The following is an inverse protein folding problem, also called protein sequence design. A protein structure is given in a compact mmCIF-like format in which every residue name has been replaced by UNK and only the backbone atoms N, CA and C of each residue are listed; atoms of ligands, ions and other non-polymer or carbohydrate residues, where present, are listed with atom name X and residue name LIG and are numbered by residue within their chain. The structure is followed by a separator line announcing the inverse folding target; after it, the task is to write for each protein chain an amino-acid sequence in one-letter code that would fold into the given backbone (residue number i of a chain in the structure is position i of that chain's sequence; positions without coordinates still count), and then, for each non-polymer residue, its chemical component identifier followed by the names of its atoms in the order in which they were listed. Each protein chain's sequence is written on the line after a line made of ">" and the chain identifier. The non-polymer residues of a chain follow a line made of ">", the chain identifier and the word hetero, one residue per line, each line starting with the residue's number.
data_IF_132077628363
#
_entry.id   IF_132077628363
#
_cell.length_a   1.000
_cell.length_b   1.000
_cell.length_c   1.000
_cell.angle_alpha   90.00
_cell.angle_beta   90.00
_cell.angle_gamma   90.00
#
_symmetry.space_group_name_H-M   'P 1'
#
loop_
_entity.id
_entity.type
_entity.pdbx_description
1 polymer ?
#
# COMPACT_ATOMS: atom_id res chain seq x y z
N UNK A 1 -14.39 -3.31 6.48
CA UNK A 1 -15.14 -4.27 7.64
C UNK A 1 -16.26 -3.96 7.27
N UNK A 2 -17.42 -3.24 7.14
CA UNK A 2 -18.54 -3.12 6.76
C UNK A 2 -18.96 -4.36 5.78
N UNK A 3 -18.70 -3.81 4.73
CA UNK A 3 -18.86 -4.47 3.45
C UNK A 3 -18.75 -6.05 3.40
N UNK A 4 -17.88 -6.83 4.50
CA UNK A 4 -17.83 -8.17 4.66
C UNK A 4 -19.13 -8.44 5.15
N UNK A 5 -19.54 -7.81 6.51
CA UNK A 5 -21.07 -7.82 6.72
C UNK A 5 -22.33 -8.03 5.82
N UNK A 6 -21.87 -7.29 4.85
CA UNK A 6 -23.08 -6.86 3.68
C UNK A 6 -22.88 -8.20 3.21
N UNK A 7 -21.74 -8.64 2.18
CA UNK A 7 -21.72 -9.40 1.88
C UNK A 7 -22.20 -11.16 2.65
N UNK A 8 -21.74 -11.09 3.99
CA UNK A 8 -22.33 -12.33 4.77
C UNK A 8 -23.96 -12.68 4.76
N UNK A 9 -24.15 -11.17 4.68
CA UNK A 9 -25.94 -10.94 4.70
C UNK A 9 -26.02 -11.37 3.12
N UNK A 10 -25.59 -12.19 2.47
CA UNK A 10 -26.25 -12.64 1.10
C UNK A 10 -26.42 -11.31 0.10
N UNK A 11 -26.04 -10.27 0.47
CA UNK A 11 -26.17 -9.00 -0.55
C UNK A 11 -24.55 -8.56 -1.37
N UNK A 12 -24.83 -7.86 -2.06
CA UNK A 12 -23.51 -7.29 -2.70
C UNK A 12 -22.47 -6.58 -1.70
N UNK A 13 -21.14 -6.90 -1.82
CA UNK A 13 -19.97 -6.50 -0.64
C UNK A 13 -19.77 -4.88 -1.35
N UNK A 14 -20.81 -4.13 -0.43
CA UNK A 14 -21.04 -2.67 -0.36
C UNK A 14 -20.85 -2.09 0.36
N UNK A 15 -20.03 -1.37 1.13
CA UNK A 15 -19.64 -1.12 2.64
C UNK A 15 -20.79 -0.44 2.77
N UNK A 16 -21.31 -0.37 4.15
CA UNK A 16 -22.10 0.94 5.13
C UNK A 16 -21.52 1.79 5.07
N UNK A 17 -22.23 3.39 5.08
CA UNK A 17 -21.18 4.37 6.41
C UNK A 17 -21.52 4.46 7.23
N UNK A 18 -20.73 4.68 8.23
CA UNK A 18 -20.32 4.84 9.05
C UNK A 18 -20.71 6.68 10.00
N UNK A 19 -21.56 6.51 10.99
CA UNK A 19 -22.51 5.77 11.60
C UNK A 19 -23.70 5.28 11.21
N UNK A 20 -24.20 3.93 11.10
CA UNK A 20 -23.84 3.55 12.74
C UNK A 20 -22.37 2.29 12.57
N UNK A 21 -21.33 2.47 13.46
CA UNK A 21 -20.63 1.42 13.76
C UNK A 21 -21.25 0.21 13.71
N UNK A 22 -20.31 -1.10 13.45
CA UNK A 22 -20.68 -2.45 13.57
C UNK A 22 -20.71 -2.60 14.89
N UNK A 23 -20.08 -2.28 15.96
CA UNK A 23 -20.07 -2.60 16.94
C UNK A 23 -21.45 -2.06 17.93
N UNK A 24 -22.00 -1.11 17.51
CA UNK A 24 -23.53 -1.05 17.63
C UNK A 24 -24.49 -2.04 16.97
N UNK A 25 -24.37 -1.57 15.11
CA UNK A 25 -25.14 -2.74 14.61
C UNK A 25 -24.73 -3.01 13.30
N UNK A 26 -24.05 -4.58 13.47
CA UNK A 26 -23.42 -4.98 12.46
C UNK A 26 -24.30 -5.81 11.78
N UNK A 27 -23.68 -7.05 11.73
CA UNK A 27 -23.91 -8.46 10.63
C UNK A 27 -25.47 -8.89 11.42
N UNK A 28 -26.55 -8.59 10.69
CA UNK A 28 -27.71 -8.70 10.51
C UNK A 28 -28.70 -7.87 11.75
N UNK A 29 -27.86 -6.60 11.50
CA UNK A 29 -28.01 -5.97 12.76
C UNK A 29 -28.04 -6.05 14.33
N UNK A 30 -26.71 -7.55 14.25
CA UNK A 30 -26.92 -7.25 15.44
C UNK A 30 -24.85 -6.64 15.72
N UNK A 31 -24.72 -6.37 17.38
CA UNK A 31 -23.25 -5.83 17.61
C UNK A 31 -22.24 -6.64 16.65
N UNK A 32 -21.43 -6.35 16.54
CA UNK A 32 -20.42 -7.33 15.64
C UNK A 32 -18.81 -6.40 15.33
N UNK A 33 -17.98 -7.07 15.95
CA UNK A 33 -16.58 -6.63 15.70
C UNK A 33 -15.69 -7.03 14.46
N UNK A 34 -15.03 -6.75 13.54
CA UNK A 34 -14.24 -7.36 12.37
C UNK A 34 -12.96 -7.65 12.22
N UNK A 35 -12.23 -8.45 12.94
CA UNK A 35 -11.29 -8.34 13.19
C UNK A 35 -10.13 -9.39 12.18
N UNK A 36 -9.05 -9.13 11.85
CA UNK A 36 -7.81 -9.91 11.37
C UNK A 36 -7.50 -11.04 11.89
N UNK A 37 -7.62 -12.14 11.02
CA UNK A 37 -7.51 -13.37 11.37
C UNK A 37 -5.82 -13.13 12.31
N UNK A 38 -5.26 -12.89 11.73
CA UNK A 38 -3.70 -12.63 12.76
C UNK A 38 -3.91 -12.24 13.79
N UNK A 39 -5.09 -11.05 13.64
CA UNK A 39 -5.51 -10.36 15.38
C UNK A 39 -6.03 -11.67 16.16
N UNK A 40 -6.37 -12.07 15.91
CA UNK A 40 -7.46 -13.07 16.49
C UNK A 40 -6.83 -14.43 17.06
N UNK A 41 -5.97 -14.93 16.04
CA UNK A 41 -4.97 -16.06 16.10
C UNK A 41 -4.20 -15.73 16.98
N UNK A 42 -3.41 -14.61 17.44
CA UNK A 42 -2.70 -14.15 18.45
C UNK A 42 -3.01 -14.27 19.89
N UNK A 43 -3.88 -14.35 20.07
CA UNK A 43 -4.90 -13.80 21.54
C UNK A 43 -4.65 -15.19 22.00
N UNK A 44 -5.28 -15.88 21.54
CA UNK A 44 -4.81 -17.38 22.93
C UNK A 44 -3.42 -17.32 22.87
N UNK A 45 -2.29 -17.11 22.22
CA UNK A 45 -1.00 -17.24 22.92
C UNK A 45 -0.24 -15.87 23.95
N UNK A 46 -1.26 -14.59 23.56
CA UNK A 46 -0.77 -13.80 24.28
C UNK A 46 -1.54 -13.86 26.15
N UNK A 47 -2.60 -14.52 25.98
CA UNK A 47 -3.48 -14.99 27.03
C UNK A 47 -2.58 -16.07 27.70
N UNK A 48 -2.16 -17.00 27.19
CA UNK A 48 -1.00 -18.22 27.61
C UNK A 48 -0.19 -17.44 28.47
N UNK A 49 0.70 -16.67 27.28
CA UNK A 49 2.45 -16.22 27.94
C UNK A 49 2.26 -15.23 28.61
N UNK A 50 1.08 -14.00 28.71
CA UNK A 50 0.72 -12.85 29.16
C UNK A 50 1.38 -12.40 28.56
N UNK A 51 0.05 -10.64 28.99
CA UNK A 51 0.23 -9.74 27.75
C UNK A 51 1.78 -9.16 28.01
N UNK A 52 2.62 -8.86 29.27
CA UNK A 52 3.84 -8.60 29.11
C UNK A 52 4.79 -9.09 28.13
N UNK A 53 4.65 -10.38 27.92
CA UNK A 53 5.78 -11.43 26.91
C UNK A 53 5.47 -10.73 25.58
N UNK A 54 4.42 -10.22 25.30
CA UNK A 54 4.18 -9.63 23.70
C UNK A 54 4.44 -8.59 23.84
N UNK A 55 3.58 -7.68 24.73
CA UNK A 55 4.38 -6.06 24.94
C UNK A 55 6.19 -6.36 24.75
N UNK A 56 7.00 -7.23 25.44
CA UNK A 56 8.65 -7.01 25.49
C UNK A 56 8.63 -7.02 23.96
N UNK A 57 8.11 -7.08 22.64
CA UNK A 57 8.71 -6.82 21.51
C UNK A 57 8.23 -5.61 21.22
N UNK A 58 9.19 -5.11 20.28
CA UNK A 58 8.75 -3.94 19.48
C UNK A 58 8.96 -2.70 20.45
N UNK A 59 8.84 -1.19 19.34
CA UNK A 59 9.17 -0.39 19.96
C UNK A 59 7.29 0.32 21.22
N UNK A 60 7.23 1.28 21.92
CA UNK A 60 5.60 1.90 22.16
C UNK A 60 5.35 1.96 21.15
N UNK A 61 3.89 2.24 21.64
CA UNK A 61 2.94 1.97 21.01
C UNK A 61 3.28 1.34 19.44
N UNK A 62 3.82 -0.01 19.27
CA UNK A 62 4.15 -1.39 18.15
C UNK A 62 4.61 -2.01 18.49
N UNK A 63 3.94 -2.80 19.80
CA UNK A 63 4.27 -4.22 20.44
C UNK A 63 3.43 -5.19 19.76
N UNK A 64 4.54 -6.41 19.75
CA UNK A 64 4.28 -7.99 19.30
C UNK A 64 5.19 -8.58 18.05
N UNK A 65 4.72 -9.79 17.83
CA UNK A 65 5.17 -9.76 16.50
C UNK A 65 4.42 -9.83 15.53
N UNK A 66 4.65 -9.56 13.86
CA UNK A 66 4.27 -9.32 13.16
C UNK A 66 4.28 -10.94 11.75
N UNK A 67 3.42 -11.53 10.91
CA UNK A 67 3.78 -11.82 9.74
C UNK A 67 3.98 -10.74 8.41
N UNK A 68 5.23 -10.63 8.30
CA UNK A 68 5.86 -9.77 7.42
C UNK A 68 5.46 -11.00 5.53
N UNK A 69 5.47 -10.78 4.88
CA UNK A 69 5.07 -11.25 3.58
C UNK A 69 5.83 -10.37 2.71
N UNK A 70 7.00 -10.70 2.24
CA UNK A 70 7.91 -10.17 1.48
C UNK A 70 8.15 -10.62 0.03
N UNK A 71 7.42 -10.07 -1.04
CA UNK A 71 7.59 -10.02 -1.96
C UNK A 71 8.29 -9.34 -3.41
N UNK A 72 8.56 -9.67 -4.72
CA UNK A 72 8.98 -8.85 -5.42
C UNK A 72 10.52 -9.13 -5.70
N UNK A 73 11.06 -7.68 -5.68
CA UNK A 73 12.30 -8.65 -6.17
C UNK A 73 13.48 -8.29 -5.41
N UNK A 74 13.22 -9.73 -4.41
CA UNK A 74 13.99 -10.20 -3.36
C UNK A 74 14.71 -11.28 -3.85
N UNK A 75 15.92 -11.65 -3.32
CA UNK A 75 16.10 -13.43 -3.45
C UNK A 75 15.57 -13.94 -3.45
N UNK A 76 14.71 -14.33 -2.19
CA UNK A 76 13.90 -15.15 -1.23
C UNK A 76 12.57 -14.61 -1.14
N UNK A 77 11.62 -14.56 -1.89
CA UNK A 77 10.35 -14.00 -1.06
C UNK A 77 9.67 -15.33 -0.23
N UNK A 78 9.04 -14.93 0.94
CA UNK A 78 8.88 -15.75 1.87
C UNK A 78 7.48 -15.02 2.50
N UNK A 79 7.08 -15.66 3.49
CA UNK A 79 6.33 -15.12 4.44
C UNK A 79 6.94 -15.52 5.96
N UNK A 80 7.18 -14.76 6.98
CA UNK A 80 8.08 -14.60 7.91
C UNK A 80 7.02 -13.97 9.30
N UNK A 81 7.50 -14.35 10.30
CA UNK A 81 6.94 -14.22 11.71
C UNK A 81 7.84 -13.67 12.05
N UNK A 82 8.03 -12.22 13.05
CA UNK A 82 9.01 -11.61 13.22
C UNK A 82 8.89 -10.71 14.22
N UNK A 83 9.85 -10.16 15.44
CA UNK A 83 9.10 -8.87 16.23
C UNK A 83 9.03 -7.56 15.31
N UNK A 84 7.75 -6.88 15.72
CA UNK A 84 7.10 -5.46 15.50
C UNK A 84 8.44 -4.48 15.83
N UNK A 85 9.13 -3.29 14.78
CA UNK A 85 9.82 -2.74 14.83
C UNK A 85 11.03 -3.20 14.56
N UNK A 86 11.36 -4.40 14.10
CA UNK A 86 12.30 -4.89 12.86
C UNK A 86 13.20 -3.65 11.85
N UNK A 87 14.18 -3.47 11.82
CA UNK A 87 14.83 -2.46 10.99
C UNK A 87 14.38 -3.53 9.31
N UNK A 88 14.07 -2.34 8.25
CA UNK A 88 13.81 -2.95 6.87
C UNK A 88 15.13 -4.06 6.44
N UNK A 89 16.29 -3.43 6.52
CA UNK A 89 17.80 -4.17 6.02
C UNK A 89 17.85 -5.39 6.68
N UNK A 90 17.35 -5.74 8.11
CA UNK A 90 17.31 -6.89 8.98
C UNK A 90 16.22 -7.70 8.55
N UNK A 91 15.35 -6.96 8.00
CA UNK A 91 14.13 -7.94 7.63
C UNK A 91 14.86 -8.94 6.36
N UNK A 92 14.89 -8.11 5.42
CA UNK A 92 15.23 -8.54 4.24
C UNK A 92 16.76 -9.13 3.92
N UNK A 93 17.53 -8.99 4.94
CA UNK A 93 18.93 -9.67 4.97
C UNK A 93 18.86 -10.97 5.31
N UNK A 94 18.27 -11.16 6.50
CA UNK A 94 18.06 -12.19 7.36
C UNK A 94 17.08 -13.09 6.72
N UNK A 95 15.63 -12.95 6.57
CA UNK A 95 14.24 -14.05 5.69
C UNK A 95 14.55 -13.81 4.18
N UNK A 96 15.29 -13.13 3.54
CA UNK A 96 14.93 -12.95 2.08
C UNK A 96 16.30 -13.28 1.41
N UNK A 97 17.58 -13.05 2.10
CA UNK A 97 18.75 -13.25 1.68
C UNK A 97 19.41 -12.13 0.25
N UNK A 98 18.66 -11.08 0.85
CA UNK A 98 19.29 -10.05 -0.14
C UNK A 98 18.38 -9.26 -0.91
N UNK A 99 18.32 -8.35 -1.82
CA UNK A 99 17.85 -7.40 -2.51
C UNK A 99 18.32 -8.67 -4.41
N UNK A 100 17.31 -8.29 -5.26
CA UNK A 100 17.78 -9.00 -6.33
C UNK A 100 19.08 -8.63 -6.75
N UNK A 101 20.08 -8.00 -6.99
CA UNK A 101 21.04 -7.62 -7.50
C UNK A 101 21.75 -6.99 -6.37
N UNK A 102 21.63 -6.79 -4.80
CA UNK A 102 22.15 -6.28 -4.20
C UNK A 102 21.78 -5.31 -3.50
N UNK A 103 21.92 -4.17 -2.71
CA UNK A 103 20.79 -2.93 -1.64
C UNK A 103 21.15 -2.29 -2.90
N UNK A 104 22.29 -1.57 -3.48
CA UNK A 104 22.62 -0.39 -4.64
C UNK A 104 21.68 -0.74 -6.33
N UNK A 105 21.03 -1.99 -5.80
CA UNK A 105 19.41 -2.20 -7.05
C UNK A 105 18.30 -1.90 -6.53
N UNK A 106 18.07 -1.38 -5.01
CA UNK A 106 17.06 -1.18 -4.73
C UNK A 106 16.31 0.05 -5.15
N UNK A 107 15.25 0.13 -6.14
CA UNK A 107 14.62 1.71 -6.59
C UNK A 107 12.98 1.53 -5.43
N UNK A 108 12.45 1.06 -5.21
CA UNK A 108 11.71 1.17 -3.99
C UNK A 108 10.92 -0.23 -3.48
N UNK A 109 10.21 0.60 -2.48
CA UNK A 109 9.16 -0.43 -1.53
C UNK A 109 7.78 0.12 -1.05
N UNK A 110 6.84 -0.91 -0.96
CA UNK A 110 5.62 -0.57 -0.67
C UNK A 110 5.79 -1.26 0.28
N UNK A 111 6.10 -0.73 2.13
CA UNK A 111 5.97 -1.14 3.45
C UNK A 111 4.74 -2.41 3.42
N UNK A 112 3.86 -1.80 3.53
CA UNK A 112 2.58 -1.92 3.97
C UNK A 112 1.28 -3.21 3.22
N UNK A 113 1.46 -3.41 2.12
CA UNK A 113 0.88 -3.74 1.22
C UNK A 113 0.18 -2.86 -0.08
N UNK A 114 -0.08 -2.98 -0.47
CA UNK A 114 -0.41 -2.16 -2.12
C UNK A 114 -1.58 -1.18 -1.96
N UNK A 115 -2.01 -0.58 -0.64
CA UNK A 115 -2.82 0.18 -0.29
C UNK A 115 -1.74 1.49 0.11
N UNK A 116 -0.37 1.33 0.32
CA UNK A 116 0.05 2.38 1.19
C UNK A 116 1.42 2.82 0.19
N UNK A 117 1.88 4.41 0.33
CA UNK A 117 2.93 4.64 -0.72
C UNK A 117 3.72 4.29 -0.62
N UNK A 118 4.48 4.47 -1.97
CA UNK A 118 5.78 3.90 -2.25
C UNK A 118 6.78 4.85 -1.61
N UNK A 119 8.06 3.89 -0.81
CA UNK A 119 8.98 4.53 -0.53
C UNK A 119 10.34 4.66 -1.43
N UNK A 120 11.16 5.45 -1.64
CA UNK A 120 12.48 5.29 -2.21
C UNK A 120 13.43 4.65 -1.26
N UNK A 121 14.09 3.58 -2.30
CA UNK A 121 15.25 2.60 -1.78
C UNK A 121 16.05 3.23 -0.88
N UNK A 122 16.95 4.17 -0.79
CA UNK A 122 17.75 4.94 -0.27
C UNK A 122 16.94 5.36 1.33
N UNK A 123 15.52 5.61 1.24
CA UNK A 123 14.97 6.28 2.44
C UNK A 123 14.66 4.64 3.27
N UNK A 124 14.37 3.82 2.57
CA UNK A 124 13.56 2.58 3.26
C UNK A 124 14.91 1.77 3.67
N UNK A 125 16.35 1.81 3.74
CA UNK A 125 17.50 0.79 3.96
C UNK A 125 17.41 1.11 5.40
N UNK A 126 17.15 2.58 6.05
CA UNK A 126 17.59 2.54 7.32
C UNK A 126 15.87 2.69 8.01
N UNK A 127 15.30 2.14 6.92
CA UNK A 127 13.16 2.21 7.96
C UNK A 127 13.37 1.16 8.97
N UNK A 128 12.61 1.55 9.97
CA UNK A 128 11.77 0.66 10.74
C UNK A 128 10.53 0.14 10.54
N UNK A 129 10.60 -0.76 10.83
CA UNK A 129 8.97 -1.53 10.20
C UNK A 129 7.86 -2.02 11.32
N UNK A 130 7.34 -0.40 11.55
CA UNK A 130 6.20 -0.30 12.47
C UNK A 130 5.21 0.92 11.93
N UNK A 131 4.26 0.77 12.67
CA UNK A 131 2.69 1.78 11.78
C UNK A 131 3.25 2.92 12.50
N UNK A 132 4.23 3.01 13.33
CA UNK A 132 4.73 4.95 13.84
C UNK A 132 5.92 5.61 12.68
N UNK A 133 6.64 5.06 12.54
CA UNK A 133 7.73 5.39 12.17
C UNK A 133 7.62 5.23 9.99
N UNK A 134 6.54 4.27 9.68
CA UNK A 134 6.25 4.45 8.29
C UNK A 134 5.74 5.05 8.40
N UNK A 135 4.66 5.96 9.20
CA UNK A 135 3.72 6.57 8.97
C UNK A 135 4.66 8.08 9.31
N UNK A 136 5.61 8.45 10.68
CA UNK A 136 6.30 9.65 10.57
C UNK A 136 6.83 10.18 9.78
N UNK A 137 7.31 8.92 9.80
CA UNK A 137 9.25 9.56 8.80
C UNK A 137 9.17 8.86 7.31
N UNK A 138 8.81 8.54 6.82
CA UNK A 138 8.23 7.71 5.58
C UNK A 138 6.93 8.69 4.62
N UNK A 139 5.98 9.01 5.33
CA UNK A 139 4.80 9.33 4.81
C UNK A 139 4.09 7.82 3.93
N UNK A 140 4.23 7.01 4.85
CA UNK A 140 3.48 6.04 4.32
C UNK A 140 2.76 5.01 5.19
N UNK A 141 2.88 3.60 5.41
CA UNK A 141 2.31 2.91 6.91
C UNK A 141 2.73 1.63 6.47
N UNK A 142 2.38 0.52 7.45
CA UNK A 142 2.80 -0.37 7.81
C UNK A 142 1.31 -1.62 7.20
N UNK A 143 0.31 -0.98 7.20
CA UNK A 143 -1.03 -1.67 6.93
C UNK A 143 -0.69 -3.14 6.97
N UNK A 144 -0.46 -4.06 6.38
CA UNK A 144 -0.57 -5.65 6.37
C UNK A 144 0.82 -6.44 6.22
N UNK A 145 1.79 -5.44 6.26
CA UNK A 145 3.33 -5.76 6.56
C UNK A 145 3.72 -6.71 5.25
N UNK A 146 2.63 -6.65 4.46
CA UNK A 146 3.11 -7.39 2.62
C UNK A 146 3.79 -6.57 2.45
N UNK A 147 5.19 -6.48 2.36
CA UNK A 147 6.49 -5.57 1.65
C UNK A 147 6.27 -5.81 -0.09
N UNK A 148 6.43 -4.82 -0.46
CA UNK A 148 6.25 -5.32 -2.00
C UNK A 148 7.98 -4.30 -2.68
N UNK A 149 8.94 -5.34 -2.64
CA UNK A 149 10.35 -4.63 -3.11
C UNK A 149 10.30 -4.66 -4.62
N UNK A 150 10.89 -3.56 -4.73
CA UNK A 150 10.77 -3.32 -6.36
C UNK A 150 12.17 -2.58 -6.65
N UNK A 151 13.07 -3.27 -7.57
CA UNK A 151 14.68 -3.02 -8.05
C UNK A 151 14.83 -1.87 -9.30
N UNK A 152 15.90 -1.31 -9.34
CA UNK A 152 15.88 -0.82 -10.21
C UNK A 152 15.69 -0.93 -12.29
N UNK A 153 15.34 -2.22 -12.21
CA UNK A 153 14.73 -3.07 -13.10
C UNK A 153 13.26 -2.44 -13.51
N UNK A 154 12.66 -1.97 -12.49
CA UNK A 154 11.12 -1.80 -12.70
C UNK A 154 10.94 -0.73 -13.36
N UNK A 155 9.86 -0.30 -14.32
CA UNK A 155 9.04 0.29 -14.63
C UNK A 155 8.27 0.75 -13.28
N UNK A 156 8.40 1.61 -12.52
CA UNK A 156 7.62 2.28 -11.49
C UNK A 156 6.34 2.63 -11.60
N UNK A 157 6.33 3.82 -12.68
CA UNK A 157 4.98 4.03 -13.23
C UNK A 157 4.28 3.16 -13.36
N UNK A 158 4.60 1.95 -13.85
CA UNK A 158 3.62 0.96 -14.81
C UNK A 158 3.33 -0.20 -13.53
N UNK A 159 4.15 -0.03 -12.59
CA UNK A 159 3.76 -0.68 -11.06
C UNK A 159 2.79 -0.12 -10.66
N UNK A 160 3.00 1.41 -10.43
CA UNK A 160 1.66 2.06 -9.91
C UNK A 160 0.56 1.99 -10.56
N UNK A 161 0.37 2.47 -11.99
CA UNK A 161 -0.68 2.01 -12.70
C UNK A 161 -1.30 0.72 -12.29
N UNK A 162 -0.55 -0.18 -12.69
CA UNK A 162 -1.23 -2.13 -12.25
C UNK A 162 -1.74 -1.79 -11.24
N UNK A 163 -1.41 -1.17 -10.21
CA UNK A 163 -2.59 -0.99 -8.90
C UNK A 163 -3.81 -0.58 -9.04
N UNK A 164 -3.54 0.87 -9.65
CA UNK A 164 -4.98 1.73 -9.72
C UNK A 164 -5.28 0.72 -10.82
N UNK A 165 -5.22 0.43 -11.74
CA UNK A 165 -6.00 -0.75 -12.52
C UNK A 165 -6.58 -1.98 -11.71
N UNK A 166 -5.86 -2.14 -10.30
CA UNK A 166 -6.19 -3.11 -9.75
C UNK A 166 -7.46 -2.30 -8.52
N UNK A 167 -7.38 -1.57 -8.34
CA UNK A 167 -8.36 -0.48 -7.29
C UNK A 167 -9.71 -0.16 -8.19
N UNK A 168 -9.68 0.55 -9.81
CA UNK A 168 -10.23 0.46 -10.46
C UNK A 168 -11.50 -0.86 -10.51
N UNK A 169 -10.52 -2.25 -10.44
CA UNK A 169 -11.26 -2.97 -11.34
C UNK A 169 -11.89 -3.32 -9.30
N UNK A 170 -11.67 -3.69 -8.55
CA UNK A 170 -12.14 -4.52 -7.36
C UNK A 170 -12.99 -3.06 -6.59
N UNK A 171 -13.25 -1.66 -6.51
CA UNK A 171 -13.84 -0.92 -6.13
C UNK A 171 -15.49 -1.34 -6.44
N UNK A 172 -15.95 -1.62 -5.57
CA UNK A 172 -17.52 -2.21 -5.90
C UNK A 172 -18.32 -1.10 -6.60
N UNK A 173 -17.86 0.12 -6.78
CA UNK A 173 -19.05 1.29 -7.43
C UNK A 173 -19.90 1.59 -6.62
N UNK A 174 -19.94 1.95 -5.38
CA UNK A 174 -21.19 2.18 -4.80
C UNK A 174 -20.84 4.05 -4.65
N UNK A 175 -19.76 4.48 -3.96
CA UNK A 175 -19.53 6.00 -4.18
C UNK A 175 -19.18 7.03 -5.02
N UNK A 176 -19.66 7.73 -5.47
CA UNK A 176 -19.08 8.81 -6.87
C UNK A 176 -17.34 9.04 -6.53
N UNK A 177 -16.70 9.38 -5.43
CA UNK A 177 -15.43 9.64 -5.95
C UNK A 177 -14.47 8.43 -6.04
N UNK A 178 -15.21 7.37 -5.29
CA UNK A 178 -14.24 5.78 -5.65
C UNK A 178 -14.55 5.77 -7.02
N UNK A 179 -15.89 5.31 -7.54
CA UNK A 179 -16.06 4.54 -8.32
C UNK A 179 -15.59 5.79 -10.00
N UNK A 180 -15.98 6.40 -10.06
CA UNK A 180 -15.08 7.48 -10.94
C UNK A 180 -14.35 8.38 -10.96
N UNK A 181 -13.90 8.11 -9.98
CA UNK A 181 -12.37 8.95 -9.72
C UNK A 181 -10.76 7.39 -9.63
N UNK A 182 -11.37 6.27 -9.51
CA UNK A 182 -10.92 5.49 -9.51
C UNK A 182 -9.96 5.14 -11.42
N UNK A 183 -11.34 5.20 -11.83
CA UNK A 183 -11.76 4.91 -12.85
C UNK A 183 -10.47 5.85 -13.92
N UNK A 184 -10.94 7.44 -13.69
CA UNK A 184 -9.92 8.84 -14.35
C UNK A 184 -8.61 8.36 -13.76
N UNK A 185 -7.94 8.04 -12.50
CA UNK A 185 -7.12 8.04 -12.17
C UNK A 185 -5.81 6.46 -12.84
N UNK A 186 -7.03 5.90 -13.46
CA UNK A 186 -6.23 4.97 -14.00
C UNK A 186 -6.18 4.91 -15.16
N UNK A 187 -6.52 5.95 -15.92
CA UNK A 187 -6.62 6.28 -17.57
C UNK A 187 -5.69 7.06 -17.81
N UNK A 188 -5.36 8.31 -16.51
CA UNK A 188 -4.07 9.47 -16.20
C UNK A 188 -3.16 8.26 -16.00
N UNK A 189 -2.94 7.46 -15.35
CA UNK A 189 -1.77 6.64 -15.25
C UNK A 189 -1.41 5.73 -16.20
N UNK A 190 -2.46 5.49 -16.66
CA UNK A 190 -2.08 4.77 -18.26
C UNK A 190 -0.90 5.95 -19.51
N UNK A 191 -1.55 7.47 -19.32
CA UNK A 191 -0.84 7.89 -20.21
C UNK A 191 0.53 8.39 -19.25
N UNK A 192 0.56 8.57 -18.53
CA UNK A 192 1.82 8.66 -17.95
C UNK A 192 2.99 7.41 -18.05
N UNK A 193 2.37 6.19 -18.36
CA UNK A 193 2.86 5.19 -18.22
C UNK A 193 3.80 5.18 -20.11
N UNK A 194 3.08 5.48 -20.57
CA UNK A 194 3.30 6.15 -21.96
C UNK A 194 4.17 7.11 -22.76
N UNK A 195 3.93 7.94 -21.49
CA UNK A 195 4.58 9.60 -21.71
C UNK A 195 3.84 10.47 -22.36
N UNK A 196 2.66 9.86 -22.76
CA UNK A 196 1.48 10.45 -23.69
C UNK A 196 0.46 11.90 -22.85
N UNK A 197 1.34 12.27 -21.30
CA UNK A 197 0.67 13.42 -20.40
C UNK A 197 1.09 14.76 -20.84
N UNK A 198 0.49 15.92 -20.22
CA UNK A 198 1.28 16.90 -19.99
C UNK A 198 2.02 16.70 -18.54
N UNK A 199 2.72 17.88 -18.54
CA UNK A 199 3.53 18.16 -17.00
C UNK A 199 2.07 18.88 -15.76
N UNK A 200 1.35 19.19 -16.36
CA UNK A 200 0.56 20.05 -15.43
C UNK A 200 -0.32 18.53 -15.08
N UNK A 201 -0.28 18.03 -16.05
CA UNK A 201 -1.34 16.25 -15.54
C UNK A 201 -1.05 15.65 -14.21
N UNK A 202 0.38 16.51 -13.76
CA UNK A 202 0.58 15.72 -12.65
C UNK A 202 -0.18 15.77 -11.28
N UNK A 203 -0.21 17.51 -11.82
CA UNK A 203 -0.78 18.25 -10.34
C UNK A 203 -2.08 18.17 -10.38
N UNK A 204 -2.63 18.14 -11.71
CA UNK A 204 -4.27 17.74 -11.63
C UNK A 204 -4.12 16.46 -11.57
N UNK A 205 -3.54 15.08 -11.05
CA UNK A 205 -3.96 14.15 -11.13
C UNK A 205 -3.47 14.32 -9.25
N UNK A 206 -2.43 14.53 -8.78
CA UNK A 206 -2.79 14.62 -7.51
C UNK A 206 -3.94 15.61 -6.83
N UNK A 207 -4.41 16.65 -7.54
CA UNK A 207 -5.63 16.98 -7.11
C UNK A 207 -6.87 16.10 -7.09
N UNK A 208 -6.71 15.23 -8.29
CA UNK A 208 -7.64 14.18 -7.81
C UNK A 208 -7.41 13.06 -6.98
N UNK A 209 -6.26 13.10 -6.45
CA UNK A 209 -5.86 11.92 -5.33
C UNK A 209 -6.99 12.53 -4.30
N UNK A 210 -6.52 13.70 -4.17
CA UNK A 210 -7.24 14.35 -3.05
C UNK A 210 -8.44 14.75 -2.71
N UNK A 211 -9.35 14.62 -4.03
CA UNK A 211 -10.49 14.75 -3.99
C UNK A 211 -10.88 13.55 -3.77
N UNK A 212 -10.66 12.21 -4.17
CA UNK A 212 -10.84 10.94 -3.67
C UNK A 212 -10.78 10.62 -2.61
N UNK A 213 -9.35 11.07 -1.85
CA UNK A 213 -9.17 10.46 -0.61
C UNK A 213 -9.98 11.19 0.69
N UNK A 214 -10.55 10.78 1.36
CA UNK A 214 -11.44 11.17 2.46
C UNK A 214 -13.21 11.52 2.17
N UNK A 215 -12.85 11.26 0.85
CA UNK A 215 -14.45 11.80 0.41
C UNK A 215 -15.39 10.25 0.10
N UNK A 216 -14.79 8.85 0.26
CA UNK A 216 -15.46 7.62 -0.05
C UNK A 216 -15.97 6.97 1.10
N UNK A 217 -16.94 6.32 0.90
CA UNK A 217 -18.15 5.63 2.12
C UNK A 217 -16.70 4.57 2.73
N UNK A 218 -15.85 3.71 2.19
CA UNK A 218 -14.86 3.39 2.92
C UNK A 218 -13.03 3.14 2.44
N UNK A 219 -12.32 3.06 3.52
CA UNK A 219 -10.68 3.28 2.70
C UNK A 219 -9.98 2.49 1.31
N UNK A 220 -11.25 2.34 0.68
CA UNK A 220 -10.70 1.89 -0.87
C UNK A 220 -10.45 3.26 -1.33
N UNK A 221 -10.96 4.43 -1.10
CA UNK A 221 -10.89 5.29 -2.11
C UNK A 221 -8.81 5.76 -1.69
N UNK A 222 -9.02 5.89 -0.57
CA UNK A 222 -7.52 6.42 0.35
C UNK A 222 -6.52 5.57 -0.61
N UNK A 223 -6.83 4.20 -0.72
CA UNK A 223 -6.11 3.02 -0.71
C UNK A 223 -5.75 3.00 -2.05
N UNK A 224 -6.46 3.78 -3.08
CA UNK A 224 -6.58 3.98 -4.86
C UNK A 224 -6.07 5.08 -5.16
N UNK A 225 -5.93 6.55 -3.69
CA UNK A 225 -5.01 7.52 -3.94
C UNK A 225 -3.85 7.60 -3.89
N UNK A 226 -3.62 6.52 -2.35
CA UNK A 226 -2.42 6.70 -2.03
C UNK A 226 -1.05 6.12 -2.91
N UNK A 227 -1.08 5.17 -3.40
CA UNK A 227 -0.27 4.89 -4.40
C UNK A 227 0.23 5.93 -5.31
N UNK A 228 -0.29 6.44 -5.71
CA UNK A 228 -0.19 7.74 -6.99
C UNK A 228 0.10 8.60 -6.11
N UNK A 229 0.11 8.83 -4.84
CA UNK A 229 0.47 10.06 -4.09
C UNK A 229 1.89 9.88 -3.83
N UNK A 230 1.98 8.89 -3.59
CA UNK A 230 3.33 8.23 -2.85
C UNK A 230 4.19 7.92 -4.34
N UNK A 231 3.58 7.77 -5.36
CA UNK A 231 4.31 7.90 -6.96
C UNK A 231 4.88 9.42 -7.09
N UNK A 232 3.67 10.43 -7.21
CA UNK A 232 4.28 11.56 -7.47
C UNK A 232 5.07 12.16 -6.49
N UNK A 233 4.99 11.86 -5.03
CA UNK A 233 5.70 12.38 -4.00
C UNK A 233 7.32 12.13 -4.33
N UNK A 234 7.26 10.78 -4.66
CA UNK A 234 9.02 10.10 -4.88
C UNK A 234 9.56 10.09 -6.17
N UNK A 235 8.93 10.07 -7.28
CA UNK A 235 9.42 9.91 -8.33
C UNK A 235 8.84 10.91 -9.46
N UNK A 236 8.39 11.96 -8.99
CA UNK A 236 7.80 13.15 -9.96
C UNK A 236 8.85 13.35 -11.02
N UNK A 237 10.10 13.09 -10.96
CA UNK A 237 11.14 13.56 -11.97
C UNK A 237 11.42 12.05 -12.84
N UNK A 238 11.27 11.04 -12.63
CA UNK A 238 11.11 10.23 -13.55
C UNK A 238 9.77 10.10 -14.48
N UNK A 239 8.44 10.66 -13.82
CA UNK A 239 7.29 10.89 -14.87
C UNK A 239 7.83 11.93 -15.97
N UNK A 240 7.92 12.94 -15.42
CA UNK A 240 8.61 14.13 -16.05
C UNK A 240 9.64 13.82 -17.34
N UNK A 241 10.87 13.16 -16.93
CA UNK A 241 11.50 12.78 -17.90
C UNK A 241 11.07 11.65 -19.12
N UNK A 242 10.05 11.10 -18.40
CA UNK A 242 9.07 10.32 -19.35
C UNK A 242 8.25 10.97 -20.63
N UNK A 243 7.39 11.95 -19.82
CA UNK A 243 6.99 12.73 -20.98
C UNK A 243 7.83 13.77 -21.60
N UNK A 244 9.20 14.45 -21.15
CA UNK A 244 10.19 14.75 -22.07
C UNK A 244 10.80 14.32 -23.04
N UNK A 245 10.68 12.89 -22.62
CA UNK A 245 11.33 11.85 -23.94
C UNK A 245 10.40 11.35 -24.56
N UNK A 246 9.26 11.28 -24.45
CA UNK A 246 8.24 10.97 -25.57
C UNK A 246 8.09 12.33 -26.43
N UNK A 247 8.05 13.37 -25.71
CA UNK A 247 7.93 14.53 -26.96
C UNK A 247 9.21 15.12 -27.93
N UNK A 248 10.39 14.23 -27.46
CA UNK A 248 11.35 14.95 -27.89
C UNK A 248 11.56 13.88 -28.85
N UNK A 249 11.00 12.38 -29.13
CA UNK A 249 11.71 11.26 -29.76
C UNK A 249 12.14 10.71 -29.49
N UNK A 250 12.95 10.57 -28.08
CA UNK A 250 14.01 9.87 -27.54
C UNK A 250 13.42 8.92 -27.05
N UNK A 251 13.65 7.54 -27.08
CA UNK A 251 13.14 6.35 -26.53
C UNK A 251 13.93 6.24 -25.54
N UNK A 252 13.51 6.44 -24.46
CA UNK A 252 13.68 6.28 -23.00
C UNK A 252 14.04 4.83 -22.69
N UNK A 253 15.40 4.33 -22.44
CA UNK A 253 15.69 2.90 -22.27
C UNK A 253 15.04 2.34 -21.55
N UNK A 254 14.03 2.78 -20.49
CA UNK A 254 13.54 2.31 -19.41
C UNK A 254 12.64 1.45 -19.75
N UNK A 255 11.68 2.23 -21.32
CA UNK A 255 10.50 1.96 -22.01
C UNK A 255 9.95 0.69 -22.34
N UNK A 256 10.81 -0.14 -22.37
CA UNK A 256 10.76 -1.84 -22.77
C UNK A 256 10.46 -2.44 -21.86
N UNK A 257 8.96 -3.32 -21.87
CA UNK A 257 8.78 -4.51 -21.60
C UNK A 257 7.78 -4.70 -19.88
#
# INVERSE_FOLDING_TARGET
>A
ETALLESLEGKKGMPRMKPPFPAGSGLYGCPTTVNNVESIAVAPTILRRGASWFAGFGRPNNAGTKLFAVSGHVNNPCVVEEAMSISFEELIEKHCGGIRGGWDNLLAVIPGGSSVPCVRGEKMKDAIMDFDYLRSELGSGLGTAAVIVMDKQTDIIKAIWRLSKFYKHESCGQCTPCREGTGWMMRVMDRLVRGEAEIEEIDMLFSVTKQVEGHTICALGDAAAWPIQGLIRNFRNEIEDRIKAQKSGKISAIAAE
#
